data_IF_377013257877
#
_entry.id   IF_377013257877
#
_cell.length_a   1.000
_cell.length_b   1.000
_cell.length_c   1.000
_cell.angle_alpha   90.00
_cell.angle_beta   90.00
_cell.angle_gamma   90.00
#
_symmetry.space_group_name_H-M   'P 1'
#
loop_
_entity.id
_entity.type
_entity.pdbx_description
1 polymer ?
#
# COMPACT_ATOMS: atom_id res chain seq x y z
N UNK A 1 3.16 -1.78 -7.41
CA UNK A 1 2.51 -2.65 -5.69
C UNK A 1 1.16 -1.30 -5.63
N UNK A 2 0.16 -1.99 -5.77
CA UNK A 2 -1.02 -1.25 -5.12
C UNK A 2 -1.97 -1.91 -4.40
N UNK A 3 -1.47 -2.64 -3.42
CA UNK A 3 -2.16 -3.12 -2.53
C UNK A 3 -2.77 -2.91 -1.31
N UNK A 4 -2.45 -1.47 -1.10
CA UNK A 4 -2.43 -0.94 0.88
C UNK A 4 -3.85 -0.98 0.89
N UNK A 5 -5.12 -1.12 0.10
CA UNK A 5 -6.68 -0.85 0.74
C UNK A 5 -7.42 -2.23 0.33
N UNK A 6 -7.34 -3.24 -0.04
CA UNK A 6 -8.12 -4.78 -0.04
C UNK A 6 -8.00 -5.25 1.08
N UNK A 7 -7.30 -4.66 2.12
CA UNK A 7 -7.22 -5.70 3.47
C UNK A 7 -7.22 -5.63 4.48
N UNK A 8 -8.83 -4.93 4.50
CA UNK A 8 -9.92 -4.62 5.65
C UNK A 8 -11.25 -4.64 5.56
N UNK A 9 -11.95 -5.55 6.59
CA UNK A 9 -13.31 -5.62 6.58
C UNK A 9 -13.98 -4.03 6.71
N UNK A 10 -14.26 -3.18 5.77
CA UNK A 10 -15.09 -1.97 5.56
C UNK A 10 -16.04 -2.16 6.92
N UNK A 11 -17.10 -1.71 7.68
CA UNK A 11 -17.71 -1.85 8.62
C UNK A 11 -18.80 -1.12 7.88
N UNK A 12 -19.84 -1.20 6.95
CA UNK A 12 -20.73 -0.53 6.36
C UNK A 12 -21.80 0.52 7.28
N UNK A 13 -21.40 1.38 7.58
CA UNK A 13 -22.56 2.40 7.73
C UNK A 13 -23.10 3.47 6.26
N UNK A 14 -24.59 2.72 6.37
CA UNK A 14 -25.65 3.14 5.18
C UNK A 14 -25.46 4.27 4.06
N UNK A 15 -23.79 3.80 3.72
CA UNK A 15 -24.20 4.61 2.40
C UNK A 15 -24.11 3.58 1.46
N UNK A 16 -25.14 3.29 0.56
CA UNK A 16 -25.48 2.64 -0.95
C UNK A 16 -23.67 2.08 -1.37
N UNK A 17 -23.70 1.31 -1.62
CA UNK A 17 -22.99 0.52 -2.69
C UNK A 17 -22.96 1.56 -3.89
N UNK A 18 -22.30 2.74 -3.77
CA UNK A 18 -21.35 3.18 -4.83
C UNK A 18 -20.37 1.80 -4.40
N UNK A 19 -20.78 0.61 -5.69
CA UNK A 19 -19.62 0.40 -6.35
C UNK A 19 -18.59 1.22 -6.37
N UNK A 20 -17.05 0.98 -5.77
CA UNK A 20 -16.07 2.04 -6.34
C UNK A 20 -16.33 2.09 -7.96
N UNK A 21 -17.39 2.83 -8.23
CA UNK A 21 -16.87 3.29 -9.59
C UNK A 21 -15.22 4.23 -9.18
N UNK A 22 -14.44 2.66 -10.26
CA UNK A 22 -13.20 3.48 -9.97
C UNK A 22 -13.09 5.22 -10.70
N UNK A 23 -12.81 6.11 -9.52
CA UNK A 23 -12.95 7.89 -10.29
C UNK A 23 -12.03 7.31 -11.15
N UNK A 24 -12.06 7.60 -12.28
CA UNK A 24 -11.28 7.99 -13.32
C UNK A 24 -10.31 9.28 -13.24
N UNK A 25 -8.65 8.25 -12.69
CA UNK A 25 -8.03 9.43 -12.23
C UNK A 25 -7.50 10.06 -13.07
N UNK A 26 -7.83 11.67 -13.54
CA UNK A 26 -8.00 12.98 -14.62
C UNK A 26 -6.83 13.43 -15.00
N UNK A 27 -7.00 13.14 -16.23
CA UNK A 27 -6.00 13.15 -16.86
C UNK A 27 -4.55 14.01 -16.61
N UNK A 28 -3.75 13.88 -17.17
CA UNK A 28 -2.77 13.25 -16.89
C UNK A 28 -0.96 14.22 -17.37
N UNK A 29 -0.10 14.67 -16.53
CA UNK A 29 1.16 14.80 -16.91
C UNK A 29 2.14 13.85 -16.40
N UNK A 30 3.22 14.17 -17.63
CA UNK A 30 4.71 13.64 -17.64
C UNK A 30 5.37 13.55 -16.17
N UNK A 31 5.88 13.17 -15.67
CA UNK A 31 6.43 13.25 -13.67
C UNK A 31 7.83 13.86 -14.26
N UNK A 32 7.89 14.53 -13.29
CA UNK A 32 9.94 14.79 -13.53
C UNK A 32 10.19 14.23 -12.22
N UNK A 33 11.58 13.62 -12.70
CA UNK A 33 12.89 12.91 -11.50
C UNK A 33 12.19 13.52 -10.14
N UNK A 34 12.17 14.60 -10.11
CA UNK A 34 11.90 15.17 -8.49
C UNK A 34 10.35 14.93 -7.51
N UNK A 35 9.71 14.49 -8.74
CA UNK A 35 7.85 14.00 -8.43
C UNK A 35 8.23 12.73 -8.62
N UNK A 36 8.95 12.15 -9.19
CA UNK A 36 9.40 10.88 -8.54
C UNK A 36 10.23 10.19 -7.11
N UNK A 37 11.05 11.47 -6.97
CA UNK A 37 12.17 10.84 -5.63
C UNK A 37 10.67 11.47 -4.66
N UNK A 38 9.80 12.81 -4.91
CA UNK A 38 9.31 13.06 -3.94
C UNK A 38 8.14 12.09 -3.33
N UNK A 39 7.41 11.16 -4.31
CA UNK A 39 7.06 10.06 -3.81
C UNK A 39 7.71 8.92 -3.70
N UNK A 40 8.59 8.83 -3.42
CA UNK A 40 9.37 7.85 -3.27
C UNK A 40 9.87 7.63 -1.67
N UNK A 41 9.49 9.06 -0.33
CA UNK A 41 9.45 9.50 0.57
C UNK A 41 7.95 8.66 1.14
N UNK A 42 7.21 9.13 0.22
CA UNK A 42 5.83 7.96 1.07
C UNK A 42 5.94 6.31 1.17
N UNK A 43 6.82 6.43 0.12
CA UNK A 43 7.15 4.58 0.49
C UNK A 43 8.32 4.54 1.67
N UNK A 44 9.51 4.97 1.51
CA UNK A 44 10.35 5.14 2.26
C UNK A 44 9.53 4.98 4.50
N UNK A 45 9.14 6.19 4.27
CA UNK A 45 8.06 6.37 5.22
C UNK A 45 7.40 5.23 5.46
N UNK A 46 6.63 4.57 4.45
CA UNK A 46 5.70 3.34 4.85
C UNK A 46 6.77 2.49 5.50
N UNK A 47 7.97 2.02 4.45
CA UNK A 47 8.53 0.98 5.29
C UNK A 47 9.16 1.22 6.42
N UNK A 48 9.73 2.12 6.52
CA UNK A 48 9.67 2.60 7.75
C UNK A 48 8.75 2.12 9.05
N UNK A 49 7.73 2.57 8.91
CA UNK A 49 6.46 2.17 9.57
C UNK A 49 6.13 0.45 9.77
N UNK A 50 6.30 0.08 8.86
CA UNK A 50 6.22 -1.35 9.17
C UNK A 50 7.61 -2.23 9.51
N UNK A 51 8.62 -1.47 9.77
CA UNK A 51 9.66 -2.21 10.87
C UNK A 51 9.54 -2.05 11.95
N UNK A 52 8.30 -1.04 12.44
CA UNK A 52 8.58 -0.50 13.87
C UNK A 52 6.93 -0.90 14.65
N UNK A 53 6.23 -1.20 13.99
CA UNK A 53 4.94 -1.70 14.36
C UNK A 53 5.16 -3.43 15.12
N UNK A 54 4.60 -3.50 16.11
CA UNK A 54 4.60 -4.67 17.24
C UNK A 54 3.70 -5.92 16.38
N UNK A 55 4.21 -6.21 15.21
CA UNK A 55 3.46 -7.53 14.30
C UNK A 55 4.70 -8.55 13.85
N UNK A 56 4.13 -9.55 13.66
CA UNK A 56 5.13 -11.00 13.02
C UNK A 56 5.50 -10.28 11.41
N UNK A 57 6.57 -10.40 11.27
CA UNK A 57 7.23 -9.92 10.12
C UNK A 57 7.07 -10.32 8.59
N UNK A 58 7.08 -11.93 8.89
CA UNK A 58 6.40 -12.46 8.26
C UNK A 58 5.15 -13.12 8.03
N UNK A 59 3.93 -11.74 8.96
CA UNK A 59 2.85 -11.94 8.26
C UNK A 59 2.44 -10.83 7.94
N UNK A 60 2.66 -9.35 8.11
CA UNK A 60 2.73 -8.09 8.23
C UNK A 60 1.69 -7.55 7.07
N UNK A 61 1.85 -8.56 5.78
CA UNK A 61 1.07 -8.42 4.68
C UNK A 61 -0.42 -9.03 4.64
N UNK A 62 -0.57 -9.56 5.55
CA UNK A 62 -1.70 -10.51 5.56
C UNK A 62 -2.43 -10.61 6.89
N UNK A 63 -1.59 -9.34 8.07
CA UNK A 63 -2.54 -9.56 9.17
C UNK A 63 -3.77 -8.48 8.58
N UNK A 64 -4.98 -8.91 8.68
CA UNK A 64 -5.91 -8.27 8.63
C UNK A 64 -6.54 -7.08 9.62
N UNK A 65 -6.96 -5.88 9.41
CA UNK A 65 -7.48 -4.70 10.31
C UNK A 65 -8.83 -3.91 9.91
N UNK A 66 -9.44 -3.57 10.63
CA UNK A 66 -10.54 -2.65 10.56
C UNK A 66 -10.68 -1.67 10.20
N UNK A 67 -11.23 -0.73 9.11
CA UNK A 67 -11.04 0.44 8.37
C UNK A 67 -12.22 0.98 7.87
N UNK A 68 -12.40 2.61 7.64
CA UNK A 68 -13.58 2.94 6.64
C UNK A 68 -13.13 4.49 6.11
N UNK A 69 -13.95 4.12 5.05
CA UNK A 69 -14.15 5.28 4.27
C UNK A 69 -15.17 6.33 5.11
N UNK A 70 -14.38 7.74 5.76
CA UNK A 70 -15.72 8.71 5.73
C UNK A 70 -15.09 10.30 5.19
N UNK A 71 -15.84 10.87 4.54
CA UNK A 71 -16.04 11.54 4.05
C UNK A 71 -15.50 11.22 2.01
N UNK A 72 -15.46 12.36 1.21
CA UNK A 72 -14.89 11.77 -0.28
C UNK A 72 -13.13 11.58 0.20
N UNK A 73 -13.00 9.77 0.60
CA UNK A 73 -11.36 9.49 0.48
C UNK A 73 -10.72 9.48 1.15
N UNK A 74 -11.15 9.98 2.92
CA UNK A 74 -10.28 9.60 4.30
C UNK A 74 -10.46 8.49 4.72
N UNK A 75 -9.39 8.12 4.80
CA UNK A 75 -9.49 6.66 5.55
C UNK A 75 -9.49 6.65 6.82
N UNK A 76 -9.88 6.01 7.94
CA UNK A 76 -9.96 6.34 8.94
C UNK A 76 -9.72 4.60 9.83
N UNK A 77 -8.88 4.36 10.62
CA UNK A 77 -8.63 2.89 11.46
C UNK A 77 -10.15 2.61 12.22
N UNK A 78 -10.30 1.41 12.71
CA UNK A 78 -11.13 1.08 13.25
C UNK A 78 -10.37 0.32 14.51
N UNK A 79 -10.99 -0.08 15.90
CA UNK A 79 -10.22 -1.05 16.37
C UNK A 79 -10.64 -2.81 16.09
N UNK A 80 -9.89 -3.38 15.69
CA UNK A 80 -9.77 -4.66 15.78
C UNK A 80 -10.02 -5.23 16.76
N UNK A 81 -11.22 -6.23 16.58
CA UNK A 81 -11.61 -6.98 17.71
C UNK A 81 -11.76 -8.46 16.24
N UNK A 82 -10.21 -8.99 16.00
CA UNK A 82 -10.34 -10.03 14.92
C UNK A 82 -9.62 -11.37 16.57
N UNK A 83 -10.46 -12.46 15.82
CA UNK A 83 -9.79 -13.31 17.26
C UNK A 83 -8.23 -14.09 16.74
N UNK A 84 -7.48 -14.26 17.44
CA UNK A 84 -6.37 -14.33 17.17
C UNK A 84 -5.11 -13.51 16.02
N UNK A 85 -5.67 -12.10 15.81
CA UNK A 85 -4.89 -11.58 15.75
C UNK A 85 -4.71 -9.92 16.99
N UNK A 86 -3.28 -9.43 16.94
CA UNK A 86 -3.05 -8.92 17.76
C UNK A 86 -3.92 -7.74 17.36
N UNK A 87 -4.44 -7.15 18.63
CA UNK A 87 -4.92 -5.71 18.49
C UNK A 87 -3.89 -4.64 17.83
N UNK A 88 -2.85 -4.40 18.68
CA UNK A 88 -1.91 -3.43 18.81
C UNK A 88 -2.02 -3.41 17.37
N UNK A 89 -1.50 -4.30 16.87
CA UNK A 89 -0.26 -5.19 15.54
C UNK A 89 -1.73 -4.21 14.22
N UNK A 90 -2.75 -4.97 14.39
CA UNK A 90 -3.89 -4.75 13.05
C UNK A 90 -4.35 -3.08 13.26
N UNK A 91 -3.96 -2.42 14.77
CA UNK A 91 -4.47 -1.08 15.09
C UNK A 91 -3.15 -0.50 14.07
N UNK A 92 -2.13 -0.48 14.49
CA UNK A 92 -0.77 -0.06 14.34
C UNK A 92 -0.47 0.03 12.98
N UNK A 93 -0.59 -1.61 12.35
CA UNK A 93 -0.88 -1.95 10.78
C UNK A 93 -1.35 -0.61 9.65
N UNK A 94 -3.21 -0.86 10.28
CA UNK A 94 -4.08 0.49 9.48
C UNK A 94 -3.40 1.64 9.30
N UNK A 95 -2.73 2.36 10.96
CA UNK A 95 -2.33 3.89 10.85
C UNK A 95 -1.60 3.75 9.36
N UNK A 96 -0.09 2.81 9.46
CA UNK A 96 0.74 2.69 8.43
C UNK A 96 0.22 3.10 7.20
N UNK A 97 -1.05 1.95 6.53
CA UNK A 97 -1.65 2.48 5.81
C UNK A 97 -2.35 3.38 5.39
N UNK A 98 -3.13 4.15 6.29
CA UNK A 98 -3.57 5.00 6.41
C UNK A 98 -2.77 6.38 5.67
N UNK A 99 -1.65 6.25 6.63
CA UNK A 99 -0.74 7.51 6.50
C UNK A 99 0.12 7.49 4.96
N UNK A 100 0.08 6.35 4.70
CA UNK A 100 0.56 5.88 2.90
C UNK A 100 -0.62 6.13 2.32
N UNK A 101 -1.62 5.78 2.56
CA UNK A 101 -2.46 6.18 1.74
C UNK A 101 -2.83 8.04 0.89
N UNK A 102 -2.63 8.73 2.71
CA UNK A 102 -2.65 10.03 2.12
C UNK A 102 -1.73 10.94 1.44
N UNK A 103 -0.30 10.11 2.26
CA UNK A 103 1.15 10.65 1.05
C UNK A 103 0.60 10.30 -0.73
N UNK A 104 0.54 9.42 -0.72
CA UNK A 104 0.30 9.02 -2.30
C UNK A 104 -0.54 9.83 -3.29
N UNK A 105 -1.96 10.07 -2.21
CA UNK A 105 -3.41 10.78 -2.97
C UNK A 105 -2.25 12.24 -3.28
N UNK A 106 -1.25 12.89 -2.84
CA UNK A 106 -1.03 13.96 -3.29
C UNK A 106 -0.08 14.14 -4.55
N UNK A 107 0.23 12.72 -4.90
CA UNK A 107 1.27 12.44 -6.46
C UNK A 107 -0.18 12.06 -7.17
N UNK A 108 -0.15 12.05 -8.67
CA UNK A 108 -0.24 12.09 -9.52
C UNK A 108 -0.77 10.45 -10.07
N UNK A 109 -1.99 10.25 -10.38
CA UNK A 109 -1.88 8.59 -10.58
C UNK A 109 -1.06 8.40 -12.08
N UNK A 110 0.03 7.24 -11.26
CA UNK A 110 0.80 6.61 -12.31
C UNK A 110 0.26 6.63 -14.14
N UNK A 111 0.39 6.91 -14.92
CA UNK A 111 -0.41 6.62 -16.38
C UNK A 111 0.12 4.95 -16.90
N UNK A 112 1.04 4.66 -16.78
CA UNK A 112 1.63 3.27 -16.48
C UNK A 112 2.68 2.71 -15.36
N UNK A 113 2.27 0.99 -15.29
CA UNK A 113 3.34 0.71 -14.56
C UNK A 113 4.40 0.63 -14.98
N UNK A 114 5.76 1.34 -14.54
CA UNK A 114 6.90 1.39 -14.98
C UNK A 114 7.76 -0.12 -15.20
N UNK A 115 7.93 -0.71 -16.60
CA UNK A 115 8.43 -1.80 -16.35
C UNK A 115 10.06 -1.65 -16.08
N UNK A 116 11.01 -2.86 -15.61
CA UNK A 116 11.70 -2.91 -15.19
C UNK A 116 12.46 -2.93 -16.32
N UNK A 117 13.65 -1.94 -16.68
CA UNK A 117 14.51 -2.64 -17.89
C UNK A 117 15.50 -3.67 -17.24
N UNK A 118 15.54 -4.64 -17.98
CA UNK A 118 15.81 -6.03 -17.43
C UNK A 118 17.78 -5.83 -18.02
N UNK A 119 18.46 -5.47 -16.94
CA UNK A 119 20.18 -5.71 -17.36
C UNK A 119 20.11 -6.88 -17.85
N UNK A 120 20.71 -7.35 -18.92
CA UNK A 120 21.16 -8.47 -19.60
C UNK A 120 21.88 -9.22 -18.73
N UNK A 121 22.53 -8.66 -17.47
CA UNK A 121 23.67 -8.98 -16.42
C UNK A 121 22.64 -10.26 -15.73
N UNK A 122 22.14 -10.10 -15.19
CA UNK A 122 20.98 -11.31 -14.26
C UNK A 122 20.99 -12.55 -15.15
N UNK A 123 21.19 -12.51 -16.19
CA UNK A 123 20.53 -13.91 -17.45
C UNK A 123 22.04 -14.71 -17.40
N UNK A 124 23.32 -14.38 -16.91
CA UNK A 124 24.69 -15.00 -16.53
C UNK A 124 24.63 -15.53 -15.55
N UNK A 125 23.51 -15.02 -14.35
CA UNK A 125 23.69 -16.12 -13.17
C UNK A 125 23.08 -17.39 -12.70
N UNK A 126 22.37 -17.81 -13.82
CA UNK A 126 21.25 -18.87 -14.13
C UNK A 126 22.23 -20.25 -14.91
N UNK A 127 23.05 -20.09 -15.34
CA UNK A 127 24.07 -20.62 -16.37
C UNK A 127 25.04 -21.07 -15.18
N UNK A 128 25.47 -21.03 -14.46
CA UNK A 128 26.81 -21.01 -13.39
C UNK A 128 27.00 -21.49 -12.30
N UNK A 129 26.33 -21.77 -11.88
CA UNK A 129 25.46 -22.66 -10.68
C UNK A 129 25.27 -24.50 -11.03
N UNK A 130 25.52 -24.97 -11.71
CA UNK A 130 25.21 -26.47 -12.35
C UNK A 130 26.39 -27.19 -12.04
N UNK A 131 27.72 -27.17 -11.37
CA UNK A 131 28.83 -28.07 -11.13
C UNK A 131 28.92 -27.81 -9.56
N UNK A 132 28.33 -28.37 -8.68
CA UNK A 132 28.84 -29.31 -7.69
C UNK A 132 27.64 -30.29 -6.80
#
# INVERSE_FOLDING_TARGET
>A
MALAFTKGVSREGRHTAAESEKRPCPFQKKRTREEILEKGRCCLQHDWCYAFISCPQTLIYFVPYTWQCMNPGAAHCGVASMPGVSQKCATQLCECDREFARCVSHYPCPRKKPGCKASNYMMLQTINNNDI
#
